data_IF_019759114658
#
_entry.id   IF_019759114658
#
_cell.length_a   1.000
_cell.length_b   1.000
_cell.length_c   1.000
_cell.angle_alpha   90.00
_cell.angle_beta   90.00
_cell.angle_gamma   90.00
#
_symmetry.space_group_name_H-M   'P 1'
#
loop_
_entity.id
_entity.type
_entity.pdbx_description
1 polymer ?
#
# COMPACT_ATOMS: atom_id res chain seq x y z
N UNK A 1 -20.12 3.41 5.73
CA UNK A 1 -19.09 2.65 6.11
C UNK A 1 -17.73 2.62 5.62
N UNK A 2 -16.56 2.67 5.86
CA UNK A 2 -15.18 3.18 5.47
C UNK A 2 -14.44 1.38 6.25
N UNK A 3 -14.36 0.68 5.61
CA UNK A 3 -13.43 -0.54 5.65
C UNK A 3 -11.87 -0.53 5.72
N UNK A 4 -10.75 0.24 6.39
CA UNK A 4 -9.34 -0.18 5.63
C UNK A 4 -8.71 -1.23 6.86
N UNK A 5 -8.75 -2.44 6.11
CA UNK A 5 -7.55 -3.35 6.82
C UNK A 5 -5.81 -2.94 6.51
N UNK A 6 -5.41 -2.70 7.80
CA UNK A 6 -3.87 -2.42 7.52
C UNK A 6 -3.35 -4.14 7.14
N UNK A 7 -2.87 -4.38 6.29
CA UNK A 7 -1.65 -5.46 6.11
C UNK A 7 -0.26 -5.31 6.84
N UNK A 8 0.47 -6.25 7.01
CA UNK A 8 1.65 -6.62 7.80
C UNK A 8 2.99 -6.49 6.69
N UNK A 9 3.95 -6.20 6.81
CA UNK A 9 5.00 -6.03 6.15
C UNK A 9 6.25 -7.11 6.51
N UNK A 10 6.67 -8.15 5.26
CA UNK A 10 7.56 -8.84 5.26
C UNK A 10 8.21 -9.12 4.25
N UNK A 11 9.91 -8.64 4.50
CA UNK A 11 10.82 -9.04 3.23
C UNK A 11 11.04 -10.61 2.77
N UNK A 12 12.12 -10.83 2.12
CA UNK A 12 12.81 -11.95 1.51
C UNK A 12 12.82 -12.23 -0.25
N UNK A 13 13.82 -11.86 -0.93
CA UNK A 13 14.73 -12.40 -2.02
C UNK A 13 13.98 -13.90 -2.34
N UNK A 14 13.78 -14.17 -3.34
CA UNK A 14 13.64 -15.46 -3.69
C UNK A 14 14.91 -16.46 -3.44
N UNK A 15 15.98 -16.21 -2.92
CA UNK A 15 17.08 -16.63 -2.46
C UNK A 15 16.95 -16.78 -1.10
N UNK A 16 16.07 -16.55 -0.12
CA UNK A 16 15.80 -16.39 1.39
C UNK A 16 15.03 -17.55 1.66
N UNK A 17 15.43 -17.96 2.51
CA UNK A 17 15.68 -19.39 3.45
C UNK A 17 14.05 -19.08 3.67
N UNK A 18 13.28 -17.97 3.99
CA UNK A 18 12.40 -17.86 4.68
C UNK A 18 11.16 -17.16 3.87
N UNK A 19 11.86 -17.30 2.42
CA UNK A 19 10.31 -16.51 1.50
C UNK A 19 9.48 -16.85 1.11
N UNK A 20 9.66 -18.54 1.31
CA UNK A 20 7.90 -19.32 1.34
C UNK A 20 7.55 -19.04 2.55
N UNK A 21 7.95 -18.89 3.99
CA UNK A 21 7.16 -18.61 4.96
C UNK A 21 6.49 -17.35 5.10
N UNK A 22 7.16 -16.06 4.37
CA UNK A 22 7.29 -14.98 4.23
C UNK A 22 6.20 -14.63 3.36
N UNK A 23 5.87 -15.06 2.24
CA UNK A 23 5.07 -15.00 0.72
C UNK A 23 3.88 -15.41 2.14
N UNK A 24 3.39 -16.67 2.60
CA UNK A 24 2.14 -17.67 3.59
C UNK A 24 2.08 -16.28 3.73
N UNK A 25 2.82 -16.34 4.86
CA UNK A 25 2.27 -14.81 5.53
C UNK A 25 1.76 -13.47 4.91
N UNK A 26 2.06 -12.76 4.14
CA UNK A 26 1.96 -11.43 3.44
C UNK A 26 0.41 -12.05 2.60
N UNK A 27 0.39 -13.47 1.99
CA UNK A 27 -1.25 -13.65 1.36
C UNK A 27 -2.04 -13.74 2.34
N UNK A 28 -1.84 -14.31 3.84
CA UNK A 28 -2.70 -14.08 4.95
C UNK A 28 -3.08 -13.00 5.18
N UNK A 29 -1.99 -12.07 5.28
CA UNK A 29 -2.16 -10.75 5.89
C UNK A 29 -3.16 -9.87 4.88
N UNK A 30 -2.58 -9.80 3.33
CA UNK A 30 -3.09 -8.86 2.04
C UNK A 30 -4.39 -9.51 2.11
N UNK A 31 -4.14 -10.64 1.28
CA UNK A 31 -5.22 -11.19 0.10
C UNK A 31 -6.01 -11.52 0.65
N UNK A 32 -5.87 -12.59 2.08
CA UNK A 32 -7.33 -13.06 2.16
C UNK A 32 -8.37 -12.35 3.30
N UNK A 33 -7.92 -10.92 3.80
CA UNK A 33 -8.48 -9.90 4.48
C UNK A 33 -8.91 -9.08 3.40
N UNK A 34 -8.19 -8.99 2.19
CA UNK A 34 -9.35 -8.20 0.76
C UNK A 34 -10.48 -8.92 0.32
N UNK A 35 -10.46 -10.09 0.32
CA UNK A 35 -11.13 -11.13 -0.33
C UNK A 35 -12.19 -11.04 0.33
N UNK A 36 -12.11 -11.10 2.29
CA UNK A 36 -13.49 -11.30 3.26
C UNK A 36 -14.08 -10.12 3.04
N UNK A 37 -13.71 -8.90 3.25
CA UNK A 37 -13.72 -7.56 2.99
C UNK A 37 -14.29 -7.22 1.72
N UNK A 38 -14.02 -7.43 0.59
CA UNK A 38 -15.13 -7.78 -0.63
C UNK A 38 -16.30 -8.51 -0.85
N UNK A 39 -15.95 -9.55 0.24
CA UNK A 39 -17.41 -10.70 0.25
C UNK A 39 -18.26 -9.62 1.28
N UNK A 40 -17.58 -9.72 1.88
CA UNK A 40 -18.47 -8.47 3.05
C UNK A 40 -19.20 -7.48 2.19
N UNK A 41 -18.86 -6.68 1.32
CA UNK A 41 -19.33 -5.07 1.16
C UNK A 41 -19.78 -5.84 -0.22
N UNK A 42 -20.07 -6.87 -0.53
CA UNK A 42 -21.09 -7.51 -1.63
C UNK A 42 -22.95 -7.61 -0.85
N UNK A 43 -22.81 -7.73 0.67
CA UNK A 43 -23.87 -7.84 1.09
C UNK A 43 -24.53 -7.06 2.10
N UNK A 44 -23.56 -6.03 2.40
CA UNK A 44 -23.33 -5.00 3.78
C UNK A 44 -23.44 -3.68 3.21
N UNK A 45 -22.33 -3.24 1.90
CA UNK A 45 -22.48 -1.70 1.33
C UNK A 45 -23.84 -1.36 0.35
N UNK A 46 -23.74 -0.12 1.37
CA UNK A 46 -25.09 0.61 0.51
C UNK A 46 -24.97 0.75 -1.20
N UNK A 47 -25.81 0.80 -2.17
CA UNK A 47 -25.09 1.41 -3.37
C UNK A 47 -24.79 3.14 -3.16
N UNK A 48 -23.75 3.17 -4.23
CA UNK A 48 -23.28 4.59 -4.05
C UNK A 48 -21.83 4.88 -2.23
N UNK A 49 -21.72 3.26 -2.22
CA UNK A 49 -20.87 3.27 -1.27
C UNK A 49 -19.15 3.42 -1.59
N UNK A 50 -18.25 2.76 -0.65
CA UNK A 50 -17.37 2.92 -0.53
C UNK A 50 -16.31 1.93 -0.14
N UNK A 51 -15.48 1.34 -0.84
CA UNK A 51 -14.66 0.04 -0.65
C UNK A 51 -12.85 0.07 -0.93
N UNK A 52 -12.38 0.30 0.02
CA UNK A 52 -10.86 0.71 0.35
C UNK A 52 -10.06 -0.29 0.71
N UNK A 53 -9.39 -0.89 -0.39
CA UNK A 53 -8.39 -2.03 -0.24
C UNK A 53 -6.69 -1.22 -0.34
N UNK A 54 -5.88 -1.71 0.87
CA UNK A 54 -4.97 -1.61 1.57
C UNK A 54 -3.74 -1.87 0.15
N UNK A 55 -3.19 -1.48 -0.50
CA UNK A 55 -2.08 -1.40 -1.48
C UNK A 55 -1.31 -1.53 -1.41
N UNK A 56 0.16 -1.21 -2.44
CA UNK A 56 1.39 -0.29 -1.95
C UNK A 56 1.57 0.17 -3.40
N UNK A 57 2.76 1.12 -3.32
CA UNK A 57 3.52 2.08 -3.80
C UNK A 57 4.44 1.15 -4.32
N UNK A 58 5.26 0.23 -3.53
CA UNK A 58 6.19 -0.59 -4.32
C UNK A 58 5.75 -1.57 -5.26
N UNK A 59 4.51 -2.25 -4.99
CA UNK A 59 4.12 -3.06 -5.63
C UNK A 59 3.45 -2.99 -7.28
N UNK A 60 3.93 -1.74 -7.58
CA UNK A 60 3.34 -1.28 -8.97
C UNK A 60 4.35 -1.78 -9.79
N UNK A 61 5.63 -1.93 -9.45
CA UNK A 61 7.15 -2.42 -9.94
C UNK A 61 7.69 -3.79 -9.42
N UNK A 62 8.52 -3.94 -10.04
CA UNK A 62 9.55 -5.69 -9.56
C UNK A 62 9.73 -5.39 -8.44
N UNK A 63 9.53 -6.17 -7.34
CA UNK A 63 10.12 -6.20 -5.81
C UNK A 63 11.07 -7.11 -5.40
N UNK A 64 11.89 -7.50 -6.95
CA UNK A 64 13.45 -7.94 -6.24
C UNK A 64 14.31 -8.01 -5.57
N UNK A 65 14.43 -6.37 -4.98
CA UNK A 65 15.27 -5.91 -4.19
C UNK A 65 16.23 -5.29 -5.11
N UNK A 66 16.57 -4.14 -5.14
CA UNK A 66 17.99 -3.45 -5.68
C UNK A 66 18.93 -3.97 -5.06
N UNK A 67 20.09 -4.70 -6.08
CA UNK A 67 21.39 -4.69 -5.55
C UNK A 67 21.90 -3.05 -6.70
N UNK A 68 22.54 -1.91 -5.54
CA UNK A 68 23.17 -0.69 -5.76
C UNK A 68 23.41 -0.89 -7.35
N UNK A 69 22.72 0.47 -7.96
CA UNK A 69 22.50 1.12 -8.81
C UNK A 69 23.37 2.27 -8.73
N UNK A 70 24.83 2.01 -8.63
CA UNK A 70 25.61 3.10 -8.94
C UNK A 70 24.99 4.25 -8.80
N UNK A 71 25.16 5.73 -7.98
CA UNK A 71 24.63 7.00 -8.75
C UNK A 71 26.08 7.24 -8.72
N UNK A 72 26.79 7.92 -10.02
CA UNK A 72 28.14 8.18 -10.45
C UNK A 72 28.02 10.15 -9.30
N UNK A 73 28.15 9.94 -8.49
CA UNK A 73 28.34 11.53 -7.11
C UNK A 73 29.85 11.17 -7.37
N UNK A 74 30.79 12.50 -7.65
CA UNK A 74 31.90 12.51 -7.42
C UNK A 74 32.84 12.48 -6.25
N UNK A 75 33.25 11.78 -6.22
CA UNK A 75 34.86 11.73 -5.03
C UNK A 75 34.73 12.55 -4.19
N UNK A 76 34.51 13.01 -3.38
CA UNK A 76 34.78 13.48 -1.91
C UNK A 76 33.93 14.03 -0.77
N UNK A 77 34.29 12.92 0.03
CA UNK A 77 33.36 13.97 1.50
C UNK A 77 32.70 12.95 1.99
N UNK A 78 33.01 11.78 2.56
CA UNK A 78 32.53 10.81 3.54
C UNK A 78 31.05 11.50 3.93
N UNK A 79 30.47 10.51 3.32
CA UNK A 79 28.97 10.50 4.27
C UNK A 79 28.35 9.19 4.22
N UNK A 80 28.35 8.19 5.46
CA UNK A 80 28.48 7.28 5.86
C UNK A 80 26.12 6.95 5.17
N UNK A 81 26.81 6.40 3.84
CA UNK A 81 25.40 6.36 2.96
C UNK A 81 24.72 4.97 3.96
N UNK A 82 23.55 5.60 4.07
CA UNK A 82 22.52 4.34 4.59
C UNK A 82 22.93 2.85 3.98
N UNK A 83 23.23 1.76 4.43
CA UNK A 83 23.09 0.90 4.25
C UNK A 83 21.60 -0.36 4.36
N UNK A 84 21.01 0.32 4.06
CA UNK A 84 19.70 -0.32 4.27
C UNK A 84 19.48 -1.51 2.89
N UNK A 85 20.37 -2.64 2.95
CA UNK A 85 20.16 -3.87 2.14
C UNK A 85 18.41 -4.14 1.91
N UNK A 86 17.80 -3.27 0.81
CA UNK A 86 16.50 -3.38 0.69
C UNK A 86 16.58 -4.91 0.15
N UNK A 87 16.06 -5.64 1.41
CA UNK A 87 15.87 -7.08 1.03
C UNK A 87 15.28 -7.44 0.24
N UNK A 88 14.95 -8.07 -0.86
CA UNK A 88 13.76 -8.35 -2.19
C UNK A 88 12.86 -8.23 -1.10
N UNK A 89 11.48 -8.22 -1.51
CA UNK A 89 10.23 -8.39 -1.08
C UNK A 89 8.97 -8.88 -1.80
N UNK A 90 9.42 -9.84 -2.50
CA UNK A 90 9.26 -10.14 -3.08
C UNK A 90 7.65 -11.01 -2.85
N UNK A 91 7.68 -11.91 -1.98
CA UNK A 91 6.07 -12.40 -1.30
C UNK A 91 5.20 -10.88 -1.10
N UNK A 92 5.70 -10.00 -0.37
CA UNK A 92 4.99 -9.16 0.11
C UNK A 92 4.46 -7.99 -1.25
N UNK A 93 5.37 -8.21 -2.22
CA UNK A 93 4.89 -7.39 -3.89
C UNK A 93 3.78 -8.22 -4.87
N UNK A 94 3.93 -9.88 -4.63
CA UNK A 94 2.95 -10.61 -5.36
C UNK A 94 1.82 -10.76 -4.43
N UNK A 95 1.49 -10.28 -3.21
CA UNK A 95 -0.10 -10.02 -2.44
C UNK A 95 -0.26 -8.90 -2.61
N UNK A 96 0.64 -7.38 -2.77
CA UNK A 96 0.13 -6.69 -3.03
C UNK A 96 -0.71 -5.96 -4.05
N UNK A 97 0.38 -6.61 -5.34
CA UNK A 97 -0.48 -6.89 -6.66
C UNK A 97 -1.45 -7.36 -7.08
N UNK A 98 -2.14 -8.82 -6.35
CA UNK A 98 -3.06 -9.55 -6.37
C UNK A 98 -3.88 -8.62 -6.11
N UNK A 99 -3.67 -7.86 -4.54
CA UNK A 99 -5.11 -6.81 -4.48
C UNK A 99 -5.28 -5.80 -5.34
N UNK A 100 -4.34 -5.18 -5.98
CA UNK A 100 -4.87 -4.19 -7.20
C UNK A 100 -5.56 -4.48 -8.30
N UNK A 101 -5.52 -6.14 -8.86
CA UNK A 101 -5.81 -6.98 -9.30
C UNK A 101 -6.97 -6.86 -8.85
N UNK A 102 -7.33 -7.19 -7.39
CA UNK A 102 -8.58 -7.64 -7.11
C UNK A 102 -9.14 -5.88 -6.98
N UNK A 103 -8.51 -4.99 -6.57
CA UNK A 103 -9.28 -3.37 -6.81
C UNK A 103 -9.87 -3.43 -8.28
N UNK A 104 -9.09 -3.68 -9.85
CA UNK A 104 -10.02 -3.40 -10.56
C UNK A 104 -10.87 -4.30 -11.03
N UNK A 105 -10.83 -5.70 -10.19
CA UNK A 105 -12.16 -6.14 -11.26
C UNK A 105 -13.19 -6.44 -9.91
N UNK A 106 -13.18 -5.76 -8.87
CA UNK A 106 -14.25 -4.78 -8.07
C UNK A 106 -14.91 -4.11 -8.66
N UNK A 107 -13.89 -3.07 -9.72
CA UNK A 107 -14.66 -1.77 -10.14
C UNK A 107 -15.18 -2.18 -11.43
N UNK A 108 -15.33 -2.87 -11.92
CA UNK A 108 -16.27 -3.43 -12.98
C UNK A 108 -17.88 -4.04 -12.87
N UNK A 109 -18.84 -3.32 -13.38
CA UNK A 109 -19.72 -3.64 -13.07
C UNK A 109 -20.84 -5.37 -12.77
N UNK A 110 -20.28 -5.94 -13.29
CA UNK A 110 -20.37 -7.79 -13.29
C UNK A 110 -20.08 -8.05 -11.89
N UNK A 111 -19.12 -7.11 -10.85
CA UNK A 111 -18.12 -7.89 -9.83
C UNK A 111 -18.67 -8.25 -8.70
N UNK A 112 -20.48 -7.68 -8.86
CA UNK A 112 -21.07 -8.40 -7.64
C UNK A 112 -21.67 -7.47 -6.61
N UNK A 113 -20.48 -6.07 -6.87
CA UNK A 113 -20.66 -5.43 -5.94
C UNK A 113 -22.10 -4.63 -6.12
N UNK A 114 -22.69 -3.58 -4.95
CA UNK A 114 -24.04 -2.99 -5.72
C UNK A 114 -23.69 -1.99 -6.38
N UNK A 115 -24.71 -1.51 -6.70
CA UNK A 115 -24.96 0.02 -7.94
C UNK A 115 -23.86 0.59 -6.85
N UNK A 116 -22.79 1.37 -8.07
CA UNK A 116 -22.48 2.68 -8.14
C UNK A 116 -21.45 2.88 -6.51
N UNK A 117 -21.24 1.59 -6.46
CA UNK A 117 -19.92 1.57 -4.87
C UNK A 117 -18.57 1.73 -6.21
N UNK A 118 -17.92 2.72 -5.26
CA UNK A 118 -16.50 2.78 -5.60
C UNK A 118 -15.76 1.88 -4.77
N UNK A 119 -14.77 1.47 -5.60
CA UNK A 119 -13.85 0.71 -5.56
C UNK A 119 -12.45 0.73 -5.17
N UNK A 120 -11.48 1.58 -4.06
CA UNK A 120 -10.35 2.20 -4.33
C UNK A 120 -8.91 1.61 -3.75
N UNK A 121 -7.93 1.41 -4.29
CA UNK A 121 -6.61 1.20 -3.69
C UNK A 121 -6.17 2.31 -3.12
N UNK A 122 -5.56 2.24 -1.91
CA UNK A 122 -4.62 3.16 -1.38
C UNK A 122 -3.27 2.44 -0.74
N UNK A 123 -2.28 3.17 -1.67
CA UNK A 123 -0.88 3.12 -1.84
C UNK A 123 -0.05 3.94 -1.21
N UNK A 124 0.37 3.83 0.11
CA UNK A 124 1.70 4.78 0.49
C UNK A 124 2.51 3.92 0.41
N UNK A 125 3.67 5.09 0.81
CA UNK A 125 4.89 4.66 0.67
C UNK A 125 5.40 4.36 2.12
N UNK A 126 5.26 4.99 3.09
CA UNK A 126 5.90 4.90 4.41
C UNK A 126 4.64 5.48 5.37
N UNK A 127 4.04 4.63 6.25
CA UNK A 127 2.77 5.33 7.01
C UNK A 127 3.63 6.14 8.81
N UNK A 128 3.45 7.18 9.14
CA UNK A 128 3.84 7.11 10.15
C UNK A 128 3.15 6.96 11.36
N UNK A 129 3.95 5.81 11.61
CA UNK A 129 3.62 4.84 13.04
C UNK A 129 4.83 4.59 14.04
N UNK A 130 4.31 4.21 15.74
CA UNK A 130 4.64 4.45 16.26
C UNK A 130 5.68 3.19 16.00
N UNK A 131 5.20 2.30 15.42
CA UNK A 131 5.92 0.83 14.97
C UNK A 131 7.54 1.01 14.20
N UNK A 132 6.93 2.01 13.27
CA UNK A 132 7.80 2.40 12.23
C UNK A 132 8.72 3.26 12.77
N UNK A 133 8.84 4.11 13.67
CA UNK A 133 9.59 5.32 14.53
C UNK A 133 10.73 4.05 15.00
N UNK A 134 10.07 3.16 15.73
CA UNK A 134 10.81 2.65 16.65
C UNK A 134 12.03 1.68 15.68
N UNK A 135 11.32 1.48 14.62
CA UNK A 135 12.05 0.32 14.18
C UNK A 135 13.20 1.20 12.91
N UNK A 136 12.88 2.55 12.56
CA UNK A 136 13.54 2.65 11.70
C UNK A 136 13.67 4.72 12.31
N UNK A 137 14.39 4.85 13.68
CA UNK A 137 14.45 5.89 14.11
C UNK A 137 15.16 7.22 13.85
N UNK A 138 16.09 6.38 12.37
CA UNK A 138 16.94 7.81 11.94
C UNK A 138 16.29 8.10 10.77
N UNK A 139 15.66 7.35 10.10
CA UNK A 139 14.70 7.84 8.66
C UNK A 139 14.52 9.31 8.70
N UNK A 140 14.44 9.66 7.73
CA UNK A 140 13.36 10.82 7.35
C UNK A 140 12.17 11.02 7.29
N UNK A 141 11.47 11.09 8.56
CA UNK A 141 10.17 11.45 8.94
C UNK A 141 9.09 12.44 8.35
N UNK A 142 9.69 13.50 7.74
CA UNK A 142 9.29 14.23 6.81
C UNK A 142 8.40 13.49 5.41
N UNK A 143 9.22 12.22 5.07
CA UNK A 143 9.03 11.53 3.59
C UNK A 143 7.64 10.57 4.04
N UNK A 144 6.94 10.71 5.35
CA UNK A 144 6.57 9.82 5.78
C UNK A 144 4.91 10.08 5.80
N UNK A 145 3.67 9.28 5.47
CA UNK A 145 2.32 10.09 5.48
C UNK A 145 1.86 9.58 6.57
N UNK A 146 1.13 11.34 7.15
CA UNK A 146 0.75 10.92 8.53
C UNK A 146 -0.53 10.46 8.95
N UNK A 147 -1.15 9.35 9.82
CA UNK A 147 -1.79 8.77 10.10
C UNK A 147 -3.75 9.97 9.79
N UNK A 148 -3.54 10.32 10.31
CA UNK A 148 -4.46 12.19 10.09
C UNK A 148 -5.19 12.44 9.11
N UNK A 149 -3.78 12.14 8.11
CA UNK A 149 -4.18 12.97 6.86
C UNK A 149 -4.59 11.50 5.98
N UNK A 150 -4.41 10.36 6.30
CA UNK A 150 -5.05 9.13 5.79
C UNK A 150 -6.46 9.16 6.20
N UNK A 151 -6.81 9.11 7.53
CA UNK A 151 -8.37 9.73 8.49
C UNK A 151 -9.10 10.55 7.61
N UNK A 152 -8.29 11.94 7.06
CA UNK A 152 -9.24 13.21 6.68
C UNK A 152 -9.53 12.78 5.33
N UNK A 153 -8.54 11.99 4.40
CA UNK A 153 -8.68 11.55 3.36
C UNK A 153 -9.80 10.57 2.64
N UNK A 154 -10.02 9.36 3.67
CA UNK A 154 -10.81 8.81 3.73
C UNK A 154 -12.15 8.84 4.60
N UNK A 155 -11.81 9.84 5.10
CA UNK A 155 -13.62 10.66 5.69
C UNK A 155 -14.38 11.32 4.71
N UNK A 156 -13.47 12.65 3.75
CA UNK A 156 -13.61 13.03 2.63
C UNK A 156 -14.08 12.16 1.40
N UNK A 157 -13.88 10.96 1.28
CA UNK A 157 -14.17 10.30 -0.14
C UNK A 157 -15.34 9.70 0.74
N UNK A 158 -15.94 9.25 2.29
CA UNK A 158 -16.78 8.52 2.21
C UNK A 158 -18.04 9.29 2.63
N UNK A 159 -18.30 10.36 2.32
CA UNK A 159 -19.05 11.50 2.20
C UNK A 159 -19.18 12.10 0.81
N UNK A 160 -18.76 10.94 -0.45
CA UNK A 160 -18.72 11.33 -1.68
C UNK A 160 -17.91 12.82 -2.40
N UNK A 161 -16.55 13.64 -1.17
CA UNK A 161 -16.21 14.48 -1.85
C UNK A 161 -14.88 14.49 -2.05
N UNK A 162 -14.44 14.47 -3.19
CA UNK A 162 -13.28 14.45 -4.08
C UNK A 162 -12.49 13.28 -4.27
N UNK A 163 -13.94 12.59 -4.69
CA UNK A 163 -13.80 11.09 -4.61
C UNK A 163 -13.13 10.32 -5.93
N UNK A 164 -11.88 9.46 -5.82
CA UNK A 164 -11.54 9.02 -7.38
C UNK A 164 -12.49 8.45 -8.11
N UNK A 165 -11.85 7.88 -9.22
CA UNK A 165 -12.82 6.75 -10.24
C UNK A 165 -12.84 5.38 -9.63
N UNK A 166 -13.43 4.99 -9.61
CA UNK A 166 -13.72 3.28 -9.40
C UNK A 166 -12.74 2.52 -9.84
N UNK A 167 -12.10 1.74 -9.11
CA UNK A 167 -10.58 1.52 -9.21
C UNK A 167 -9.55 1.87 -9.63
N UNK A 168 -9.20 3.02 -8.93
CA UNK A 168 -8.02 3.88 -8.77
C UNK A 168 -7.15 3.23 -7.89
N UNK A 169 -5.68 3.54 -8.29
CA UNK A 169 -4.77 3.08 -7.43
C UNK A 169 -4.68 4.41 -6.44
N UNK A 170 -4.68 4.68 -5.99
CA UNK A 170 -4.23 5.89 -4.94
C UNK A 170 -2.86 6.38 -4.23
N UNK A 171 -1.95 6.78 -5.30
CA UNK A 171 -0.86 6.61 -4.30
C UNK A 171 -0.75 8.08 -3.27
N UNK A 172 -0.22 7.89 -2.06
CA UNK A 172 0.21 8.89 -0.67
C UNK A 172 1.88 8.86 -1.11
N UNK A 173 1.87 10.15 -1.26
CA UNK A 173 3.43 10.49 -1.48
C UNK A 173 3.58 11.80 -0.51
N UNK A 174 4.50 11.70 0.26
CA UNK A 174 4.45 12.53 1.21
C UNK A 174 6.23 13.27 1.21
N UNK A 175 6.34 14.42 0.96
CA UNK A 175 7.44 14.95 0.55
C UNK A 175 7.42 16.57 1.47
N UNK A 176 8.74 16.46 2.54
CA UNK A 176 8.60 17.69 3.38
C UNK A 176 7.40 17.98 4.25
N UNK A 177 7.45 17.13 4.35
CA UNK A 177 5.89 16.54 5.08
C UNK A 177 4.24 17.32 4.42
N UNK A 178 4.56 17.34 3.60
CA UNK A 178 3.22 17.84 2.22
C UNK A 178 2.73 16.32 1.56
N UNK A 179 1.97 16.21 1.89
CA UNK A 179 1.31 15.13 1.34
C UNK A 179 0.38 15.00 -0.27
N UNK A 180 0.41 14.54 -1.15
CA UNK A 180 -0.23 14.34 -1.89
C UNK A 180 -0.92 13.56 -2.81
N UNK A 181 -2.06 12.97 -3.47
CA UNK A 181 -2.60 11.86 -3.92
C UNK A 181 -2.92 12.29 -5.13
N UNK A 182 -1.96 10.97 -6.01
CA UNK A 182 -1.99 10.67 -7.52
C UNK A 182 -2.01 9.24 -7.78
N UNK A 183 -3.22 9.52 -8.74
CA UNK A 183 -3.66 8.17 -8.98
C UNK A 183 -3.16 7.66 -10.60
#
# INVERSE_FOLDING_TARGET
MCELILGGWAGGSANSKDFIKNADLMWKQSVWSSSIASALATQHLKPGGLLVLPGAQAALKGTAGEKERTFFIKKTSMHIIYFIIVLGMMGYGMAKAAVHQLIQSLSDPKSGLPEKVVTLGLLPITLDTPMNRKFMPKADFSTWTSLEYVSDTLFKWSLNQERPSSGSLVQMITKDGNTELVC
#
